data_IF_668251182439
#
_entry.id   IF_668251182439
#
_cell.length_a   1.000
_cell.length_b   1.000
_cell.length_c   1.000
_cell.angle_alpha   90.00
_cell.angle_beta   90.00
_cell.angle_gamma   90.00
#
_symmetry.space_group_name_H-M   'P 1'
#
loop_
_entity.id
_entity.type
_entity.pdbx_description
1 polymer ?
#
# COMPACT_ATOMS: atom_id res chain seq x y z
N UNK A 1 17.69 14.42 -24.85
CA UNK A 1 16.30 14.07 -25.28
C UNK A 1 15.26 14.59 -25.25
N UNK A 2 14.55 14.73 -26.39
CA UNK A 2 13.18 14.96 -27.12
C UNK A 2 12.20 15.02 -25.69
N UNK A 3 11.30 16.63 -25.66
CA UNK A 3 10.36 16.44 -24.55
C UNK A 3 9.27 15.86 -24.62
N UNK A 4 9.45 15.11 -26.26
CA UNK A 4 8.09 13.89 -25.91
C UNK A 4 8.47 12.66 -25.25
N UNK A 5 9.83 12.12 -25.32
CA UNK A 5 10.16 11.30 -24.85
C UNK A 5 10.31 11.36 -23.24
N UNK A 6 10.43 12.13 -22.99
CA UNK A 6 10.67 12.92 -21.26
C UNK A 6 8.96 12.73 -20.90
N UNK A 7 8.05 13.31 -21.30
CA UNK A 7 6.36 13.10 -21.31
C UNK A 7 5.73 11.87 -20.96
N UNK A 8 6.45 11.05 -21.89
CA UNK A 8 5.85 9.71 -22.43
C UNK A 8 6.45 8.88 -21.43
N UNK A 9 7.82 9.20 -20.84
CA UNK A 9 8.31 8.22 -19.71
C UNK A 9 8.09 8.92 -18.20
N UNK A 10 7.39 9.90 -17.86
CA UNK A 10 6.82 10.33 -16.87
C UNK A 10 5.75 9.58 -16.69
N UNK A 11 4.72 9.78 -17.86
CA UNK A 11 3.04 9.53 -17.96
C UNK A 11 3.25 7.71 -17.76
N UNK A 12 3.91 6.88 -18.04
CA UNK A 12 4.70 5.63 -17.69
C UNK A 12 5.07 5.22 -16.30
N UNK A 13 5.69 5.71 -16.04
CA UNK A 13 6.38 5.79 -14.85
C UNK A 13 5.31 6.34 -13.31
N UNK A 14 4.32 7.40 -13.79
CA UNK A 14 2.89 7.87 -13.12
C UNK A 14 1.93 5.99 -13.26
N UNK A 15 1.78 5.52 -14.11
CA UNK A 15 1.26 4.56 -14.13
C UNK A 15 1.58 3.35 -13.47
N UNK A 16 2.62 2.82 -13.82
CA UNK A 16 3.90 2.16 -12.92
C UNK A 16 3.45 2.10 -11.64
N UNK A 17 3.75 3.38 -10.73
CA UNK A 17 3.53 3.49 -9.43
C UNK A 17 1.98 3.38 -8.97
N UNK A 18 0.95 3.80 -10.08
CA UNK A 18 -0.94 3.66 -9.11
C UNK A 18 -0.93 2.50 -9.60
N UNK A 19 -0.21 1.37 -10.43
CA UNK A 19 -0.59 0.51 -10.68
C UNK A 19 -0.05 -0.80 -9.36
N UNK A 20 1.80 -0.31 -8.86
CA UNK A 20 1.80 -0.89 -7.78
C UNK A 20 1.14 -0.59 -6.64
N UNK A 21 0.63 0.80 -6.24
CA UNK A 21 0.08 1.35 -5.61
C UNK A 21 -1.62 0.40 -5.34
N UNK A 22 -1.83 0.20 -6.18
CA UNK A 22 -3.17 -0.46 -6.27
C UNK A 22 -2.70 -2.15 -5.77
N UNK A 23 -1.47 -2.90 -6.37
CA UNK A 23 -1.18 -3.78 -5.80
C UNK A 23 -0.90 -4.56 -4.29
N UNK A 24 -0.10 -2.68 -4.07
CA UNK A 24 0.31 -2.60 -2.68
C UNK A 24 -0.92 -2.43 -1.18
N UNK A 25 -1.95 -1.86 -1.93
CA UNK A 25 -3.05 -1.96 -0.94
C UNK A 25 -4.01 -2.94 -0.80
N UNK A 26 -4.13 -3.76 -1.68
CA UNK A 26 -4.21 -5.11 -1.69
C UNK A 26 -4.10 -6.48 -0.56
N UNK A 27 -2.36 -6.07 -0.94
CA UNK A 27 -1.43 -6.83 0.04
C UNK A 27 -1.44 -6.61 1.22
N UNK A 28 -1.48 -4.70 1.45
CA UNK A 28 -1.94 -4.55 2.98
C UNK A 28 -3.43 -4.85 3.93
N UNK A 29 -4.07 -5.21 2.80
CA UNK A 29 -5.46 -5.92 3.42
C UNK A 29 -5.54 -7.35 3.58
N UNK A 30 -4.77 -7.86 2.78
CA UNK A 30 -4.33 -9.66 2.82
C UNK A 30 -3.23 -9.65 4.23
N UNK A 31 -2.67 -8.46 4.83
CA UNK A 31 -1.78 -8.41 5.85
C UNK A 31 -2.57 -8.52 7.00
N UNK A 32 -3.23 -7.12 6.98
CA UNK A 32 -4.72 -7.11 8.48
C UNK A 32 -5.32 -8.81 8.38
N UNK A 33 -5.98 -9.44 7.68
CA UNK A 33 -6.14 -10.49 7.38
C UNK A 33 -5.58 -11.58 8.20
N UNK A 34 -4.03 -11.19 7.77
CA UNK A 34 -3.24 -12.37 8.43
C UNK A 34 -2.92 -12.45 9.84
N UNK A 35 -2.97 -11.32 10.35
CA UNK A 35 -2.72 -10.77 11.65
C UNK A 35 -4.46 -11.47 12.75
N UNK A 36 -5.18 -11.07 11.87
CA UNK A 36 -6.67 -11.50 12.34
C UNK A 36 -6.60 -13.21 12.68
N UNK A 37 -5.69 -13.88 11.35
CA UNK A 37 -5.33 -15.38 11.41
C UNK A 37 -5.00 -16.08 12.58
N UNK A 38 -3.72 -15.08 12.31
CA UNK A 38 -2.39 -15.63 13.82
C UNK A 38 -2.85 -15.54 15.18
N UNK A 39 -4.19 -14.71 15.34
CA UNK A 39 -4.20 -14.47 16.87
C UNK A 39 -4.94 -15.32 17.52
N UNK A 40 -5.64 -16.14 16.44
CA UNK A 40 -6.07 -17.64 17.24
C UNK A 40 -5.43 -19.05 17.50
N UNK A 41 -3.86 -18.71 16.73
CA UNK A 41 -2.85 -19.75 17.35
C UNK A 41 -1.90 -19.31 18.28
N UNK A 42 -1.89 -17.64 18.30
CA UNK A 42 -0.95 -17.01 19.48
C UNK A 42 -1.78 -15.97 20.05
N UNK A 43 -2.15 -16.05 21.53
CA UNK A 43 -2.89 -15.32 22.39
C UNK A 43 -1.85 -14.92 23.10
N UNK A 44 -1.54 -13.64 22.40
CA UNK A 44 -0.62 -12.73 23.37
C UNK A 44 -0.89 -11.63 23.71
N UNK A 45 -0.30 -10.84 24.46
CA UNK A 45 -0.57 -9.01 24.53
C UNK A 45 -0.04 -7.98 24.17
N UNK A 46 0.47 -8.86 22.65
CA UNK A 46 1.17 -8.19 21.77
C UNK A 46 0.05 -7.89 20.38
N UNK A 47 -0.88 -9.05 20.12
CA UNK A 47 -1.69 -9.06 19.21
C UNK A 47 -2.93 -7.53 19.35
N UNK A 48 -2.76 -7.17 20.32
CA UNK A 48 -3.39 -6.02 20.12
C UNK A 48 -2.79 -5.10 19.15
N UNK A 49 -1.28 -4.85 19.84
CA UNK A 49 -0.57 -4.29 19.45
C UNK A 49 -0.53 -3.76 17.41
N UNK A 50 -0.02 -5.40 16.94
CA UNK A 50 -0.11 -5.75 15.99
C UNK A 50 -1.41 -5.39 15.18
N UNK A 51 -1.77 -5.42 15.34
CA UNK A 51 -3.95 -4.93 15.16
C UNK A 51 -3.69 -3.19 14.68
N UNK A 52 -3.67 -2.72 15.71
CA UNK A 52 -3.81 -1.28 15.16
C UNK A 52 -2.50 -0.86 14.21
N UNK A 53 -1.53 -1.46 14.25
CA UNK A 53 0.26 -1.56 13.56
C UNK A 53 -0.32 -1.78 11.70
N UNK A 54 -1.22 -3.29 11.53
CA UNK A 54 -2.28 -3.09 10.90
C UNK A 54 -2.89 -2.05 10.25
N UNK A 55 -3.49 -1.48 10.72
CA UNK A 55 -4.48 -0.29 10.45
C UNK A 55 -4.18 0.35 10.26
N UNK A 56 -2.88 1.31 10.70
CA UNK A 56 -2.22 2.21 10.66
C UNK A 56 -1.45 2.12 9.00
N UNK A 57 -0.45 0.91 8.68
CA UNK A 57 -0.27 0.56 7.92
C UNK A 57 -1.01 0.46 6.48
N UNK A 58 -2.23 0.22 6.55
CA UNK A 58 -3.11 0.12 5.80
C UNK A 58 -3.86 1.15 5.16
N UNK A 59 -3.66 1.90 5.93
CA UNK A 59 -4.34 3.57 6.24
C UNK A 59 -3.20 4.20 5.70
N UNK A 60 -2.19 4.44 5.99
CA UNK A 60 -0.70 4.59 4.92
C UNK A 60 -0.60 4.34 3.78
N UNK A 61 -0.79 2.74 3.64
CA UNK A 61 -1.24 2.75 1.57
C UNK A 61 -2.07 3.17 1.01
N UNK A 62 -3.62 3.68 1.33
CA UNK A 62 -4.17 4.82 1.10
C UNK A 62 -3.94 6.06 0.15
N UNK A 63 -3.02 6.37 1.31
CA UNK A 63 -2.75 8.01 1.81
C UNK A 63 -1.47 8.03 0.38
N UNK A 64 -0.50 6.76 0.40
CA UNK A 64 0.31 7.02 -1.40
C UNK A 64 -0.11 6.38 -2.09
N UNK A 65 -1.40 5.75 -2.10
CA UNK A 65 -2.34 5.45 -3.43
C UNK A 65 -2.91 6.43 -3.78
N UNK A 66 -3.16 7.06 -3.03
CA UNK A 66 -3.70 8.92 -3.67
C UNK A 66 -2.73 10.02 -3.62
N UNK A 67 -1.49 9.95 -3.22
CA UNK A 67 -0.51 10.74 -4.30
C UNK A 67 0.18 10.30 -4.85
N UNK A 68 0.07 8.55 -5.40
CA UNK A 68 0.16 8.52 -6.56
C UNK A 68 -1.01 8.85 -7.99
N UNK A 69 -1.48 9.19 -7.10
CA UNK A 69 -3.13 9.21 -8.21
C UNK A 69 -3.03 10.73 -8.70
N UNK A 70 -2.47 11.93 -7.05
CA UNK A 70 -3.21 13.28 -7.46
C UNK A 70 -1.50 13.78 -7.83
N UNK A 71 -0.17 13.30 -7.25
CA UNK A 71 0.32 14.58 -7.58
C UNK A 71 1.73 13.79 -8.18
N UNK A 72 2.11 12.52 -8.52
CA UNK A 72 2.67 11.93 -9.54
C UNK A 72 1.97 12.06 -10.95
#
# INVERSE_FOLDING_TARGET
MPADLTELFFSFLKLLFVVAGVLYLVFSAVVIKQIYSMQKSLVTSFSKHLRIIGFVHFGLAILVLLFFVVSL
#
